data_IF_007234076701
#
_entry.id   IF_007234076701
#
_cell.length_a   1.000
_cell.length_b   1.000
_cell.length_c   1.000
_cell.angle_alpha   90.00
_cell.angle_beta   90.00
_cell.angle_gamma   90.00
#
_symmetry.space_group_name_H-M   'P 1'
#
loop_
_entity.id
_entity.type
_entity.pdbx_description
1 polymer ?
#
# COMPACT_ATOMS: atom_id res chain seq x y z
N UNK A 1 -12.75 12.73 36.32
CA UNK A 1 -11.87 12.95 35.48
C UNK A 1 -10.71 13.32 36.15
N UNK A 2 -10.86 14.01 36.91
CA UNK A 2 -9.76 15.10 38.32
C UNK A 2 -9.11 13.39 38.34
N UNK A 3 -9.26 12.50 38.93
CA UNK A 3 -7.68 11.92 39.30
C UNK A 3 -7.30 11.63 38.35
N UNK A 4 -7.55 11.01 36.80
CA UNK A 4 -6.53 10.86 36.05
C UNK A 4 -5.30 12.10 35.77
N UNK A 5 -6.00 13.38 35.46
CA UNK A 5 -4.90 14.39 35.48
C UNK A 5 -4.18 14.65 36.72
N UNK A 6 -4.59 14.50 38.08
CA UNK A 6 -4.04 14.21 39.16
C UNK A 6 -2.93 13.59 38.99
N UNK A 7 -3.30 12.46 38.52
CA UNK A 7 -2.02 11.18 38.25
C UNK A 7 -0.85 11.51 37.25
N UNK A 8 -1.67 12.15 36.20
CA UNK A 8 -0.32 12.37 35.09
C UNK A 8 0.79 13.44 35.74
N UNK A 9 0.20 14.50 36.54
CA UNK A 9 0.48 15.72 37.00
C UNK A 9 1.75 15.47 38.30
N UNK A 10 1.29 14.50 38.65
CA UNK A 10 2.31 13.63 40.07
C UNK A 10 3.32 12.72 39.70
N UNK A 11 3.45 12.03 37.76
CA UNK A 11 4.54 11.56 37.62
C UNK A 11 4.99 12.25 36.09
N UNK A 12 5.34 13.13 36.18
CA UNK A 12 5.38 13.61 34.64
C UNK A 12 6.24 13.03 34.05
N UNK A 13 7.52 12.39 34.82
CA UNK A 13 8.33 12.25 34.46
C UNK A 13 7.89 10.40 33.39
N UNK A 14 7.50 9.87 34.11
CA UNK A 14 6.39 8.61 33.29
C UNK A 14 5.85 8.83 32.29
N UNK A 15 5.22 10.18 32.12
CA UNK A 15 4.47 10.14 30.83
C UNK A 15 5.69 10.97 29.92
N UNK A 16 6.58 11.48 30.77
CA UNK A 16 7.56 12.29 29.60
C UNK A 16 8.56 10.86 28.84
N UNK A 17 8.90 9.27 29.74
CA UNK A 17 9.45 8.69 29.00
C UNK A 17 8.53 8.22 28.01
N UNK A 18 7.51 8.13 28.21
CA UNK A 18 6.09 7.30 27.46
C UNK A 18 6.03 7.87 26.37
N UNK A 19 6.14 8.99 26.47
CA UNK A 19 5.81 10.31 24.73
C UNK A 19 7.28 9.65 23.98
N UNK A 20 8.47 9.71 24.73
CA UNK A 20 9.57 9.51 23.82
C UNK A 20 9.34 7.99 23.27
N UNK A 21 9.39 6.78 24.23
CA UNK A 21 9.05 5.88 23.68
C UNK A 21 7.92 5.61 22.70
N UNK A 22 6.93 6.23 22.63
CA UNK A 22 5.42 6.39 21.44
C UNK A 22 6.34 6.87 20.38
N UNK A 23 6.97 8.21 20.65
CA UNK A 23 7.49 8.93 19.50
C UNK A 23 8.50 7.94 18.49
N UNK A 24 9.77 7.21 19.55
CA UNK A 24 10.60 6.55 18.91
C UNK A 24 9.85 4.93 17.92
N UNK A 25 8.80 4.78 18.65
CA UNK A 25 8.01 3.65 18.03
C UNK A 25 7.57 3.46 16.95
N UNK A 26 6.39 5.15 16.74
CA UNK A 26 5.94 5.75 15.73
C UNK A 26 7.15 5.73 14.59
N UNK A 27 8.57 5.98 14.68
CA UNK A 27 9.58 6.54 13.52
C UNK A 27 10.13 5.53 13.31
N UNK A 28 9.92 3.74 14.14
CA UNK A 28 10.83 3.39 13.97
C UNK A 28 9.88 2.51 12.72
N UNK A 29 8.25 2.78 12.92
CA UNK A 29 7.36 1.67 12.55
C UNK A 29 7.09 2.38 11.17
N UNK A 30 7.22 3.64 10.99
CA UNK A 30 7.18 4.67 9.86
C UNK A 30 8.24 3.92 8.79
N UNK A 31 9.29 3.83 9.09
CA UNK A 31 10.89 3.47 8.79
C UNK A 31 10.58 2.63 8.38
N UNK A 32 9.66 1.38 8.47
CA UNK A 32 9.80 -0.03 8.36
C UNK A 32 8.71 -0.57 7.55
N UNK A 33 8.09 0.30 7.53
CA UNK A 33 6.80 0.13 6.61
C UNK A 33 6.93 0.41 4.68
N UNK A 34 8.63 0.85 4.43
CA UNK A 34 8.91 1.23 3.49
C UNK A 34 8.32 2.69 2.91
N UNK A 35 8.63 2.98 2.12
CA UNK A 35 8.58 4.61 1.33
C UNK A 35 7.14 4.23 0.64
N UNK A 36 5.91 5.46 0.79
CA UNK A 36 4.44 5.66 -0.21
C UNK A 36 5.14 6.03 -1.32
N UNK A 37 4.98 5.94 -2.96
CA UNK A 37 4.69 6.78 -3.80
C UNK A 37 3.52 6.51 -4.37
N UNK A 38 3.73 7.93 -5.04
CA UNK A 38 1.56 7.90 -5.70
C UNK A 38 1.58 7.56 -6.95
N UNK A 39 0.76 7.17 -7.63
CA UNK A 39 0.62 6.35 -8.83
C UNK A 39 1.34 7.15 -9.96
N UNK A 40 1.38 8.40 -10.00
CA UNK A 40 2.17 9.24 -10.91
C UNK A 40 3.65 9.10 -10.65
N UNK A 41 3.68 9.10 -9.81
CA UNK A 41 5.41 8.51 -9.42
C UNK A 41 5.89 7.23 -9.87
N UNK A 42 5.12 6.53 -9.35
CA UNK A 42 5.02 5.01 -9.99
C UNK A 42 5.51 4.86 -11.72
N UNK A 43 4.10 5.55 -12.24
CA UNK A 43 4.87 5.87 -14.02
C UNK A 43 6.09 6.25 -14.08
N UNK A 44 6.14 7.05 -13.08
CA UNK A 44 7.87 8.02 -13.58
C UNK A 44 9.06 6.89 -13.46
N UNK A 45 8.94 6.39 -12.41
CA UNK A 45 9.97 5.07 -11.83
C UNK A 45 9.92 4.19 -12.92
N UNK A 46 8.86 3.53 -13.33
CA UNK A 46 8.89 2.60 -14.41
C UNK A 46 9.52 2.96 -15.55
N UNK A 47 9.29 4.40 -16.20
CA UNK A 47 9.58 4.39 -17.17
C UNK A 47 11.54 5.51 -17.09
N UNK A 48 11.87 6.24 -16.35
CA UNK A 48 12.79 6.57 -16.14
C UNK A 48 14.15 5.68 -15.15
N UNK A 49 13.50 5.03 -14.57
CA UNK A 49 14.41 3.69 -13.68
C UNK A 49 14.12 1.71 -14.17
N UNK A 50 13.37 1.98 -14.71
CA UNK A 50 13.06 0.59 -15.08
C UNK A 50 12.31 -0.30 -14.13
N UNK A 51 11.80 0.48 -13.06
CA UNK A 51 11.16 0.06 -11.84
C UNK A 51 10.40 -1.13 -12.19
N UNK A 52 10.47 -2.26 -11.24
CA UNK A 52 9.89 -3.81 -11.07
C UNK A 52 8.78 -3.80 -10.57
N UNK A 53 7.80 -3.87 -11.10
CA UNK A 53 6.11 -4.02 -10.64
C UNK A 53 5.62 -5.17 -9.90
N UNK A 54 5.57 -5.82 -8.67
CA UNK A 54 5.33 -6.62 -7.83
C UNK A 54 4.09 -6.71 -7.25
N UNK A 55 2.63 -7.32 -7.76
CA UNK A 55 1.47 -7.65 -7.06
C UNK A 55 1.42 -8.60 -6.38
N UNK A 56 1.32 -8.54 -4.75
CA UNK A 56 0.98 -9.69 -4.17
C UNK A 56 0.08 -9.93 -3.81
N UNK A 57 -1.36 -9.76 -4.70
CA UNK A 57 -2.79 -10.19 -4.71
C UNK A 57 -2.91 -11.41 -4.86
N UNK A 58 -3.56 -11.95 -4.23
CA UNK A 58 -4.16 -13.51 -4.99
C UNK A 58 -4.48 -13.45 -6.98
N UNK A 59 -3.79 -14.62 -7.07
CA UNK A 59 -3.81 -14.41 -8.30
C UNK A 59 -5.39 -14.27 -9.02
N UNK A 60 -6.37 -14.66 -8.45
CA UNK A 60 -7.74 -14.66 -8.97
C UNK A 60 -8.04 -13.24 -9.10
N UNK A 61 -7.53 -12.30 -8.29
CA UNK A 61 -7.56 -10.91 -8.24
C UNK A 61 -6.81 -10.22 -9.01
N UNK A 62 -5.68 -10.77 -9.39
CA UNK A 62 -5.01 -10.20 -10.15
C UNK A 62 -5.58 -9.90 -11.97
N UNK A 63 -5.63 -11.45 -12.35
CA UNK A 63 -6.37 -11.58 -13.62
C UNK A 63 -7.56 -10.93 -13.48
N UNK A 64 -7.95 -10.59 -12.44
CA UNK A 64 -9.60 -9.24 -12.87
C UNK A 64 -9.35 -7.71 -13.20
N UNK A 65 -7.74 -7.49 -13.08
CA UNK A 65 -7.01 -6.31 -13.69
C UNK A 65 -5.59 -5.84 -13.01
N UNK A 66 -4.62 -5.53 -12.94
CA UNK A 66 -3.85 -5.26 -13.07
C UNK A 66 -2.93 -3.95 -13.70
N UNK A 67 -2.11 -3.77 -13.00
CA UNK A 67 -1.12 -2.16 -13.49
C UNK A 67 -0.28 -3.19 -14.26
N UNK A 68 -0.11 -2.61 -15.75
CA UNK A 68 0.75 -2.64 -16.97
C UNK A 68 2.09 -3.28 -16.49
N UNK A 69 2.74 -4.24 -17.16
CA UNK A 69 3.85 -4.59 -16.72
C UNK A 69 4.17 -5.18 -15.06
N UNK A 70 3.36 -5.45 -14.06
CA UNK A 70 3.39 -6.05 -13.10
C UNK A 70 3.54 -7.78 -12.95
N UNK A 71 4.24 -8.02 -12.51
CA UNK A 71 4.38 -9.74 -12.06
C UNK A 71 3.71 -10.15 -10.44
N UNK A 72 2.64 -10.97 -10.98
CA UNK A 72 1.70 -11.85 -9.50
C UNK A 72 2.81 -12.53 -8.79
N UNK A 73 3.26 -11.92 -7.55
CA UNK A 73 4.17 -12.75 -6.47
C UNK A 73 2.41 -13.03 -5.12
N UNK A 74 1.68 -13.51 -5.02
CA UNK A 74 0.66 -13.27 -3.93
C UNK A 74 1.59 -13.79 -3.15
N UNK A 75 1.51 -12.92 -1.95
CA UNK A 75 1.72 -12.66 -0.78
C UNK A 75 1.99 -13.64 -0.09
N UNK A 76 1.13 -15.43 -0.25
CA UNK A 76 1.04 -16.55 0.50
C UNK A 76 2.66 -17.19 0.04
N UNK A 77 3.19 -17.06 -0.92
CA UNK A 77 4.53 -17.33 -1.87
C UNK A 77 5.57 -16.62 -1.59
N UNK A 78 5.33 -15.03 -1.11
CA UNK A 78 6.18 -14.16 -0.98
C UNK A 78 7.60 -14.55 -0.27
N UNK A 79 6.94 -15.58 1.06
CA UNK A 79 8.64 -15.79 1.37
C UNK A 79 9.23 -17.02 0.87
N UNK A 80 9.19 -17.53 -0.04
CA UNK A 80 9.99 -18.58 -1.07
C UNK A 80 10.46 -17.57 -2.05
N UNK A 81 10.27 -16.54 -2.49
CA UNK A 81 10.27 -15.56 -3.68
C UNK A 81 11.39 -14.41 -3.19
N UNK A 82 11.64 -14.30 -1.66
CA UNK A 82 12.42 -12.90 -1.12
C UNK A 82 13.59 -12.76 -2.08
N UNK A 83 14.69 -13.85 -2.08
CA UNK A 83 15.75 -13.99 -2.58
C UNK A 83 15.66 -13.27 -4.29
N UNK A 84 14.48 -13.78 -4.84
CA UNK A 84 14.52 -13.40 -6.58
C UNK A 84 14.33 -11.82 -6.13
N UNK A 85 13.40 -11.15 -5.31
CA UNK A 85 13.07 -9.98 -5.44
C UNK A 85 14.03 -9.06 -4.60
N UNK A 86 14.96 -9.62 -3.92
CA UNK A 86 15.72 -8.59 -3.49
C UNK A 86 17.65 -8.66 -4.34
N UNK A 87 17.26 -10.08 -5.60
CA UNK A 87 18.48 -9.90 -6.48
C UNK A 87 18.28 -9.16 -7.57
N UNK A 88 16.99 -8.58 -7.33
CA UNK A 88 16.57 -7.22 -8.43
C UNK A 88 17.09 -5.87 -8.03
N UNK A 89 18.11 -5.26 -8.95
CA UNK A 89 18.71 -4.04 -8.97
C UNK A 89 18.24 -2.84 -8.85
N UNK A 90 17.37 -2.78 -9.82
CA UNK A 90 16.19 -1.65 -9.91
C UNK A 90 15.38 -1.64 -8.95
N UNK A 91 14.84 -0.43 -8.94
CA UNK A 91 13.28 -0.43 -7.71
C UNK A 91 12.53 -1.25 -7.52
N UNK A 92 11.98 -1.38 -6.91
CA UNK A 92 10.79 -2.72 -6.53
C UNK A 92 9.62 -1.71 -5.86
N UNK A 93 8.06 -2.16 -6.60
CA UNK A 93 7.58 -1.40 -6.01
C UNK A 93 5.98 -2.64 -6.34
N UNK A 94 5.84 -2.54 -4.74
CA UNK A 94 5.23 -3.76 -4.35
C UNK A 94 3.56 -2.87 -4.32
N UNK A 95 2.60 -3.83 -4.67
CA UNK A 95 1.28 -2.99 -5.19
C UNK A 95 0.14 -4.63 -4.50
N UNK A 96 -0.67 -4.17 -3.66
CA UNK A 96 -1.80 -4.67 -2.87
C UNK A 96 -3.06 -4.08 -3.04
N UNK A 97 -4.37 -4.41 -2.46
CA UNK A 97 -5.75 -3.57 -2.55
C UNK A 97 -5.88 -2.74 -2.10
N UNK A 98 -5.15 -2.30 -0.85
CA UNK A 98 -4.91 -0.95 -0.50
C UNK A 98 -4.05 -0.31 -0.03
N UNK A 99 -2.51 -1.07 -0.43
CA UNK A 99 -1.42 -0.44 0.95
C UNK A 99 -1.42 -1.26 1.83
N UNK A 100 -1.88 -1.81 2.62
CA UNK A 100 -1.57 -2.30 3.29
C UNK A 100 -0.72 -3.32 4.01
N UNK A 101 -1.19 -4.48 2.87
CA UNK A 101 -0.39 -5.71 3.21
C UNK A 101 0.79 -5.87 2.41
N UNK A 102 1.50 -4.25 1.54
CA UNK A 102 2.55 -4.19 1.07
C UNK A 102 3.21 -3.88 1.97
N UNK A 103 3.41 -3.58 3.50
CA UNK A 103 4.15 -2.58 4.30
C UNK A 103 4.67 -3.91 5.13
N UNK A 104 3.91 -5.14 5.27
CA UNK A 104 4.45 -6.10 5.60
C UNK A 104 5.14 -6.85 4.59
N UNK A 105 4.99 -6.61 3.41
CA UNK A 105 5.95 -7.43 2.44
C UNK A 105 7.20 -6.72 2.25
N UNK A 106 7.26 -5.43 2.40
CA UNK A 106 8.31 -4.75 2.36
C UNK A 106 9.59 -5.16 3.85
N UNK A 107 9.00 -5.23 4.64
CA UNK A 107 9.64 -5.73 5.93
C UNK A 107 10.38 -7.15 5.72
N UNK A 108 9.49 -7.99 5.42
CA UNK A 108 9.73 -8.88 5.07
C UNK A 108 10.98 -9.31 3.79
N UNK A 109 10.54 -8.17 2.72
CA UNK A 109 12.28 -8.55 1.95
C UNK A 109 13.21 -7.45 2.58
N UNK A 110 13.09 -6.75 3.43
CA UNK A 110 13.93 -5.71 4.08
C UNK A 110 14.78 -5.28 3.14
N UNK A 111 14.82 -4.32 1.99
CA UNK A 111 15.81 -3.87 0.72
C UNK A 111 15.14 -2.52 0.64
N UNK A 112 15.87 -1.28 1.13
CA UNK A 112 15.77 0.15 1.20
C UNK A 112 15.07 0.58 -0.64
N UNK A 113 15.61 -0.06 -1.43
CA UNK A 113 15.41 0.18 -2.85
C UNK A 113 13.79 -0.28 -2.93
N UNK A 114 12.65 -0.84 -2.25
CA UNK A 114 11.54 -1.49 -2.01
C UNK A 114 10.51 -0.22 -1.57
N UNK A 115 9.24 0.06 -2.51
CA UNK A 115 8.33 1.10 -2.29
C UNK A 115 7.38 0.58 -2.28
N UNK A 116 6.19 0.92 -2.04
CA UNK A 116 4.47 0.61 -1.94
C UNK A 116 3.80 1.66 -2.77
N UNK A 117 2.77 1.20 -3.59
CA UNK A 117 1.79 1.91 -4.01
C UNK A 117 0.69 2.48 -3.35
N UNK A 118 0.75 3.91 -2.73
CA UNK A 118 -0.09 4.71 -1.72
C UNK A 118 -1.56 4.23 -2.22
N UNK A 119 -2.40 3.85 -1.14
CA UNK A 119 -3.91 3.20 -1.46
C UNK A 119 -3.53 1.58 -2.45
N UNK A 120 -2.68 1.39 -3.20
CA UNK A 120 -2.80 0.16 -3.67
C UNK A 120 -2.93 0.26 -5.05
N UNK A 121 -3.82 -0.98 -6.12
CA UNK A 121 -4.94 -0.88 -7.00
C UNK A 121 -5.97 0.10 -6.47
N UNK A 122 -6.90 0.05 -5.46
CA UNK A 122 -8.15 0.77 -5.08
C UNK A 122 -6.86 3.00 -5.39
N UNK A 123 -6.08 2.76 -4.50
CA UNK A 123 -5.68 4.38 -4.80
C UNK A 123 -5.24 4.44 -6.42
N UNK A 124 -4.84 3.70 -7.29
CA UNK A 124 -3.95 3.68 -8.95
C UNK A 124 -5.64 3.53 -9.77
N UNK A 125 -6.66 2.91 -9.38
CA UNK A 125 -8.20 3.45 -9.87
C UNK A 125 -8.93 4.93 -9.47
N UNK A 126 -8.44 5.13 -8.31
CA UNK A 126 -8.79 6.19 -7.87
C UNK A 126 -7.64 7.44 -8.50
N UNK A 127 -7.09 7.14 -8.75
CA UNK A 127 -6.27 8.57 -9.58
C UNK A 127 -6.42 8.41 -11.18
N UNK A 128 -7.48 7.32 -12.09
CA UNK A 128 -8.18 7.47 -12.80
C UNK A 128 -7.16 6.84 -13.82
N UNK A 129 -6.18 5.86 -13.34
CA UNK A 129 -5.17 5.45 -14.42
C UNK A 129 -5.70 4.26 -14.35
N UNK A 130 -5.57 3.39 -15.72
CA UNK A 130 -6.13 2.23 -16.13
C UNK A 130 -5.63 1.06 -15.79
N UNK A 131 -6.40 0.21 -15.63
CA UNK A 131 -5.46 -1.58 -15.59
C UNK A 131 -5.95 -2.31 -17.12
N UNK A 132 -4.92 -3.05 -16.68
CA UNK A 132 -5.13 -4.34 -17.74
C UNK A 132 -5.91 -5.64 -17.55
N UNK A 133 -5.76 -6.52 -18.79
CA UNK A 133 -6.80 -7.48 -18.40
C UNK A 133 -7.93 -8.23 -17.40
N UNK A 134 -8.48 -6.53 -17.73
CA UNK A 134 -9.61 -6.52 -17.24
C UNK A 134 -10.73 -7.83 -17.59
N UNK A 135 -10.65 -8.81 -18.28
CA UNK A 135 -11.98 -9.67 -18.58
C UNK A 135 -12.99 -9.57 -17.78
N UNK A 136 -14.51 -8.47 -18.50
CA UNK A 136 -15.25 -8.73 -18.21
C UNK A 136 -15.87 -7.63 -16.48
N UNK A 137 -15.49 -6.65 -16.59
CA UNK A 137 -16.49 -5.71 -15.74
C UNK A 137 -17.29 -5.13 -16.53
N UNK A 138 -18.73 -5.64 -16.21
CA UNK A 138 -19.75 -5.18 -16.88
C UNK A 138 -19.85 -4.38 -15.46
N UNK A 139 -20.13 -3.18 -16.82
CA UNK A 139 -20.32 -1.99 -16.45
C UNK A 139 -21.43 -1.70 -15.05
N UNK A 140 -21.09 -1.36 -13.80
CA UNK A 140 -22.02 -1.32 -12.67
C UNK A 140 -23.04 -0.38 -13.05
N UNK A 141 -24.38 -0.56 -13.68
CA UNK A 141 -24.97 0.12 -14.22
C UNK A 141 -25.67 1.18 -12.78
N UNK A 142 -25.03 2.35 -12.95
CA UNK A 142 -25.65 3.13 -12.17
C UNK A 142 -27.13 3.96 -12.18
N UNK A 143 -28.17 2.86 -11.15
CA UNK A 143 -29.02 2.97 -11.47
C UNK A 143 -29.91 4.54 -11.74
N UNK A 144 -30.69 4.37 -12.43
CA UNK A 144 -31.76 5.17 -13.44
C UNK A 144 -32.74 6.05 -12.15
N UNK A 145 -31.84 7.14 -12.20
CA UNK A 145 -33.01 8.42 -10.99
C UNK A 145 -34.61 8.01 -11.99
N UNK A 146 -35.53 7.73 -11.76
CA UNK A 146 -36.69 7.97 -12.05
C UNK A 146 -36.59 9.83 -12.14
N UNK A 147 -37.54 9.83 -13.00
CA UNK A 147 -37.95 11.24 -12.70
C UNK A 147 -39.45 11.16 -12.31
N UNK A 148 -39.73 12.26 -10.96
CA UNK A 148 -40.62 12.67 -10.49
C UNK A 148 -41.67 13.40 -11.31
N UNK A 149 -42.92 12.57 -11.88
CA UNK A 149 -43.73 13.22 -12.41
C UNK A 149 -44.93 14.37 -11.42
N UNK A 150 -44.34 15.29 -11.13
CA UNK A 150 -45.82 16.31 -10.08
C UNK A 150 -46.14 16.20 -11.40
N UNK A 151 -47.77 15.98 -11.50
CA UNK A 151 -48.84 16.47 -11.82
C UNK A 151 -49.73 17.53 -10.70
#
# INVERSE_FOLDING_TARGET
>A
MDRALEFVGNHPFLFGILAVLAVLFFAIENKRSGRKISANTLGMMVNSQNAQLIDIRAKKKFETGYIQGSRNIPFTELKDRIEEIRAIEQPVIIICDMGVQAGAAIQMIGKDSVYRLEGGIGGWQGAGMPLVGVKDAKPKNKGKAKPSLHK
#
